data_IF_437913206520
#
_entry.id   IF_437913206520
#
_cell.length_a   1.000
_cell.length_b   1.000
_cell.length_c   1.000
_cell.angle_alpha   90.00
_cell.angle_beta   90.00
_cell.angle_gamma   90.00
#
_symmetry.space_group_name_H-M   'P 1'
#
loop_
_entity.id
_entity.type
_entity.pdbx_description
1 polymer ?
#
# COMPACT_ATOMS: atom_id res chain seq x y z
N UNK A 1 5.74 20.40 -7.59
CA UNK A 1 5.10 18.82 -7.72
C UNK A 1 5.89 17.39 -7.38
N UNK A 2 5.53 17.24 -6.09
CA UNK A 2 5.93 16.13 -5.85
C UNK A 2 5.89 15.04 -6.79
N UNK A 3 6.61 14.64 -7.87
CA UNK A 3 6.33 13.65 -8.98
C UNK A 3 6.43 12.23 -8.19
N UNK A 4 5.37 11.56 -7.55
CA UNK A 4 4.80 10.08 -7.14
C UNK A 4 6.12 9.08 -8.60
N UNK A 5 7.09 8.80 -8.22
CA UNK A 5 7.82 7.63 -9.10
C UNK A 5 6.83 6.46 -9.31
N UNK A 6 6.09 6.46 -10.81
CA UNK A 6 5.11 5.61 -11.09
C UNK A 6 6.02 3.88 -11.09
N UNK A 7 5.66 3.16 -9.73
CA UNK A 7 6.63 1.87 -9.51
C UNK A 7 5.73 0.86 -10.38
N UNK A 8 5.61 0.81 -11.32
CA UNK A 8 5.08 0.00 -12.08
C UNK A 8 3.80 -1.17 -11.69
N UNK A 9 3.96 -2.69 -11.74
CA UNK A 9 3.43 -3.76 -11.48
C UNK A 9 2.95 -3.71 -10.06
N UNK A 10 3.58 -2.90 -8.91
CA UNK A 10 3.47 -2.47 -7.59
C UNK A 10 2.18 -1.66 -7.29
N UNK A 11 1.80 -0.82 -8.19
CA UNK A 11 0.55 -0.39 -8.14
C UNK A 11 -0.81 -1.01 -8.65
N UNK A 12 -0.15 -2.47 -9.56
CA UNK A 12 -1.55 -2.86 -10.08
C UNK A 12 -2.42 -3.87 -9.27
N UNK A 13 -2.88 -4.27 -9.34
CA UNK A 13 -4.09 -5.25 -8.97
C UNK A 13 -5.01 -6.09 -10.22
N UNK A 14 -4.58 -6.89 -10.54
CA UNK A 14 -4.91 -7.53 -11.30
C UNK A 14 -4.46 -7.01 -12.74
N UNK A 15 -3.65 -6.01 -12.91
CA UNK A 15 -3.99 -5.15 -14.31
C UNK A 15 -4.31 -4.18 -14.24
N UNK A 16 -5.32 -3.68 -13.23
CA UNK A 16 -5.50 -2.47 -13.25
C UNK A 16 -4.97 -1.05 -11.65
N UNK A 17 -4.65 -0.08 -12.24
CA UNK A 17 -4.65 0.76 -11.72
C UNK A 17 -5.37 0.74 -9.95
N UNK A 18 -4.39 0.94 -9.23
CA UNK A 18 -4.86 1.08 -7.63
C UNK A 18 -5.12 2.52 -7.45
N UNK A 19 -5.80 3.22 -6.65
CA UNK A 19 -5.65 4.77 -5.79
C UNK A 19 -4.52 4.37 -5.12
N UNK A 20 -4.18 5.93 -4.56
CA UNK A 20 -2.98 5.84 -3.68
C UNK A 20 -3.34 6.16 -2.61
N UNK A 21 -2.82 5.53 -1.08
CA UNK A 21 -3.46 6.14 0.10
C UNK A 21 -1.75 6.41 1.19
N UNK A 22 -1.92 7.64 1.73
CA UNK A 22 -1.15 7.68 2.52
C UNK A 22 -1.26 7.11 4.42
N UNK A 23 -0.55 6.85 4.89
CA UNK A 23 -0.57 6.65 6.07
C UNK A 23 -1.62 7.60 7.20
N UNK A 24 -1.17 9.13 6.89
CA UNK A 24 -1.88 9.96 7.52
C UNK A 24 -3.45 9.87 6.65
N UNK A 25 -3.66 9.38 5.04
CA UNK A 25 -4.77 9.00 4.82
C UNK A 25 -5.82 7.99 5.19
N UNK A 26 -5.10 7.31 5.84
CA UNK A 26 -5.57 6.15 6.36
C UNK A 26 -6.51 6.77 7.93
N UNK A 27 -5.44 7.25 8.37
CA UNK A 27 -5.88 7.56 9.74
C UNK A 27 -7.19 8.87 9.65
N UNK A 28 -7.04 9.69 8.39
CA UNK A 28 -8.20 10.67 8.22
C UNK A 28 -9.44 9.89 8.01
N UNK A 29 -9.36 8.61 7.63
CA UNK A 29 -10.62 7.64 7.35
C UNK A 29 -11.14 7.11 8.98
N UNK A 30 -9.98 6.85 9.54
CA UNK A 30 -10.66 6.33 10.67
C UNK A 30 -11.42 7.54 11.78
N UNK A 31 -10.49 8.93 11.66
CA UNK A 31 -11.12 9.58 12.37
C UNK A 31 -12.35 10.23 12.10
N UNK A 32 -12.90 10.01 10.72
CA UNK A 32 -13.93 10.17 10.47
C UNK A 32 -14.93 9.00 10.94
N UNK A 33 -14.56 7.90 10.96
CA UNK A 33 -15.59 6.51 10.93
C UNK A 33 -15.61 6.12 9.67
N UNK A 34 -14.94 6.32 8.34
CA UNK A 34 -15.08 5.90 7.45
C UNK A 34 -14.81 3.95 7.76
N UNK A 35 -15.63 3.69 7.21
CA UNK A 35 -15.18 1.96 7.39
C UNK A 35 -14.48 2.16 6.05
N UNK A 36 -13.01 0.70 6.21
CA UNK A 36 -12.64 0.02 5.38
C UNK A 36 -11.98 -1.62 6.20
N UNK A 37 -11.66 -2.45 5.19
CA UNK A 37 -10.67 -3.65 5.27
C UNK A 37 -9.86 -3.07 4.63
N UNK A 38 -8.63 -4.14 5.00
CA UNK A 38 -7.41 -4.31 4.35
C UNK A 38 -6.95 -5.64 4.16
N UNK A 39 -6.17 -6.44 3.25
CA UNK A 39 -5.54 -7.30 2.89
C UNK A 39 -3.62 -7.33 2.44
N UNK A 40 -3.35 -8.45 2.43
CA UNK A 40 -1.56 -7.97 1.80
C UNK A 40 -1.78 -9.15 0.77
N UNK A 41 -1.29 -8.84 -0.18
CA UNK A 41 -0.87 -9.35 -1.37
C UNK A 41 0.73 -9.47 -1.76
N UNK A 42 1.78 -10.06 -2.88
CA UNK A 42 2.71 -10.06 -2.11
C UNK A 42 3.05 -9.55 -3.99
N UNK A 43 4.08 -8.29 -4.31
CA UNK A 43 4.77 -8.09 -5.11
C UNK A 43 6.06 -8.55 -5.53
N UNK A 44 6.74 -7.59 -6.69
CA UNK A 44 8.38 -7.82 -6.43
C UNK A 44 8.67 -6.78 -6.54
N UNK A 45 9.31 -6.82 -5.88
CA UNK A 45 10.12 -4.85 -5.02
C UNK A 45 10.79 -4.43 -6.61
N UNK A 46 11.21 -3.76 -7.36
CA UNK A 46 11.61 -3.20 -8.32
C UNK A 46 12.90 -2.72 -7.86
N UNK A 47 13.22 -2.45 -6.77
CA UNK A 47 14.60 -1.95 -6.11
C UNK A 47 15.83 -3.66 -6.46
N UNK A 48 15.16 -4.51 -5.24
CA UNK A 48 16.00 -5.56 -5.11
C UNK A 48 15.27 -6.83 -5.67
N UNK A 49 14.24 -7.43 -6.24
CA UNK A 49 13.93 -7.95 -7.48
C UNK A 49 12.70 -8.92 -6.20
N UNK A 50 13.41 -8.86 -5.00
CA UNK A 50 12.72 -9.76 -4.17
C UNK A 50 10.68 -10.00 -4.00
N UNK A 51 10.53 -10.87 -3.38
CA UNK A 51 8.84 -11.01 -3.21
C UNK A 51 8.65 -9.96 -1.87
N UNK A 52 7.84 -8.93 -1.92
CA UNK A 52 7.35 -8.49 -0.57
C UNK A 52 6.11 -8.28 -0.55
N UNK A 53 5.33 -8.15 0.98
CA UNK A 53 4.05 -7.76 0.90
C UNK A 53 4.04 -5.64 0.48
N UNK A 54 2.68 -6.14 -0.26
CA UNK A 54 2.25 -4.20 0.15
C UNK A 54 0.81 -4.79 0.59
N UNK A 55 0.38 -3.57 1.49
CA UNK A 55 -1.14 -3.58 1.47
C UNK A 55 -2.04 -2.43 0.35
N UNK A 56 -3.38 -3.57 0.91
CA UNK A 56 -4.12 -2.72 -0.48
C UNK A 56 -5.22 -2.58 0.67
N UNK A 57 -5.96 -1.59 0.61
CA UNK A 57 -6.91 -1.12 1.77
C UNK A 57 -8.01 -1.22 0.63
N UNK A 58 -9.67 -1.66 0.95
CA UNK A 58 -10.92 -1.40 0.53
C UNK A 58 -11.65 -0.33 1.44
N UNK A 59 -11.96 0.89 1.10
CA UNK A 59 -12.95 1.79 1.77
C UNK A 59 -14.21 1.71 0.90
N UNK A 60 -15.17 1.81 1.65
CA UNK A 60 -16.58 1.93 1.77
C UNK A 60 -17.00 3.58 1.09
N UNK A 61 -17.29 2.69 -0.23
CA UNK A 61 -17.52 3.45 -1.16
C UNK A 61 -16.97 3.85 -2.25
N UNK A 62 -15.72 3.61 -2.37
CA UNK A 62 -14.74 3.45 -3.44
C UNK A 62 -14.70 2.45 -4.21
N UNK A 63 -15.06 2.72 -5.84
CA UNK A 63 -15.17 2.07 -6.62
C UNK A 63 -13.64 1.15 -7.08
N UNK A 64 -12.47 1.73 -6.57
CA UNK A 64 -11.57 0.91 -6.85
C UNK A 64 -10.59 0.58 -5.27
N UNK A 65 -9.72 -0.16 -5.32
CA UNK A 65 -8.92 -0.37 -4.00
C UNK A 65 -7.71 1.00 -3.93
N UNK A 66 -7.18 1.00 -2.72
CA UNK A 66 -5.87 1.91 -2.58
C UNK A 66 -5.09 1.09 -2.36
N UNK A 67 -3.51 1.40 -2.92
CA UNK A 67 -2.65 0.83 -2.42
C UNK A 67 -1.86 1.85 -1.03
N UNK A 68 -1.04 1.40 0.05
CA UNK A 68 -0.20 2.19 0.76
C UNK A 68 0.84 2.64 0.43
N UNK A 69 0.90 3.89 0.24
CA UNK A 69 2.37 4.55 -0.52
C UNK A 69 2.89 5.97 0.60
N UNK A 70 4.47 5.96 0.80
CA UNK A 70 4.95 6.91 1.43
C UNK A 70 4.45 8.30 1.22
N UNK A 71 4.29 9.05 2.36
CA UNK A 71 4.03 10.32 1.71
C UNK A 71 5.42 10.72 1.47
N UNK A 72 4.89 11.91 0.06
CA UNK A 72 5.87 12.15 -1.15
C UNK A 72 7.11 13.52 0.09
N UNK A 73 6.40 14.12 1.09
CA UNK A 73 6.70 15.45 1.45
C UNK A 73 7.74 14.30 2.71
N UNK A 74 7.47 13.02 3.05
CA UNK A 74 8.43 12.05 3.94
C UNK A 74 8.99 11.19 3.60
N UNK A 75 8.84 11.23 2.04
CA UNK A 75 9.99 9.43 1.74
C UNK A 75 9.26 9.67 0.08
N UNK A 76 9.53 8.98 -0.65
CA UNK A 76 9.71 8.93 -1.77
C UNK A 76 8.68 8.81 -2.98
N UNK A 77 7.43 8.44 -1.79
CA UNK A 77 6.08 8.64 -2.85
C UNK A 77 5.88 7.17 -3.40
N UNK A 78 6.88 5.84 -2.90
CA UNK A 78 6.44 4.54 -3.19
C UNK A 78 5.83 3.40 -2.23
N UNK A 79 5.04 2.90 -3.19
CA UNK A 79 4.12 1.43 -2.09
C UNK A 79 5.57 1.34 -1.08
N UNK A 80 4.83 1.38 -0.55
CA UNK A 80 5.26 0.59 1.44
C UNK A 80 5.32 -0.85 1.13
N UNK A 81 6.43 -1.34 1.08
CA UNK A 81 7.24 -2.76 0.78
C UNK A 81 7.43 -3.53 2.34
N UNK A 82 6.74 -4.63 2.48
CA UNK A 82 7.44 -5.16 4.07
C UNK A 82 7.83 -6.78 3.63
N UNK A 83 9.29 -6.56 4.41
CA UNK A 83 9.58 -8.67 3.98
C UNK A 83 8.68 -9.10 4.29
N UNK A 84 8.04 -9.32 5.29
CA UNK A 84 7.01 -10.26 6.00
C UNK A 84 5.77 -9.72 6.22
N UNK A 85 4.71 -10.61 6.03
CA UNK A 85 3.06 -10.56 6.45
C UNK A 85 3.05 -9.47 7.29
N UNK A 86 2.76 -8.30 7.60
CA UNK A 86 2.60 -7.57 9.01
C UNK A 86 1.44 -8.27 9.94
N UNK A 87 1.08 -8.65 11.25
CA UNK A 87 0.39 -9.24 11.54
C UNK A 87 0.56 -10.97 11.89
N UNK A 88 1.48 -11.57 11.10
CA UNK A 88 2.21 -12.67 11.16
C UNK A 88 2.96 -12.79 12.08
N UNK A 89 2.89 -13.98 13.42
CA UNK A 89 4.10 -13.76 14.49
C UNK A 89 5.43 -14.25 13.60
N UNK A 90 6.38 -13.41 13.73
CA UNK A 90 7.75 -14.03 13.65
C UNK A 90 7.88 -15.37 14.39
N UNK A 91 8.13 -16.31 13.57
CA UNK A 91 8.91 -17.60 14.07
C UNK A 91 10.36 -17.60 13.85
N UNK A 92 10.44 -16.56 14.61
CA UNK A 92 12.18 -16.51 14.90
C UNK A 92 12.76 -17.80 15.85
N UNK A 93 13.27 -18.62 15.16
CA UNK A 93 14.04 -19.87 15.80
C UNK A 93 14.54 -19.51 17.14
#
# INVERSE_FOLDING_TARGET
MDEVFNVGKTLLLDGQPMSLVTPAGVEAWIDQGIKYSYRYDQVRDPLDGQMKYRCIYEKEGAEVPFVLVNSPSSGDGRVILFDQKPGQPSNVP
#
